data_IF_158372143416
#
_entry.id   IF_158372143416
#
_cell.length_a   1.000
_cell.length_b   1.000
_cell.length_c   1.000
_cell.angle_alpha   90.00
_cell.angle_beta   90.00
_cell.angle_gamma   90.00
#
_symmetry.space_group_name_H-M   'P 1'
#
loop_
_entity.id
_entity.type
_entity.pdbx_description
1 polymer ?
#
# COMPACT_ATOMS: atom_id res chain seq x y z
N UNK A 1 -4.57 -21.51 -1.56
CA UNK A 1 -5.49 -20.94 -2.59
C UNK A 1 -5.50 -19.31 -2.28
N UNK A 2 -5.07 -18.71 -3.80
CA UNK A 2 -5.45 -16.82 -3.80
C UNK A 2 -6.57 -16.73 -4.12
N UNK A 3 -7.78 -15.43 -4.08
CA UNK A 3 -8.87 -15.06 -4.22
C UNK A 3 -8.43 -14.75 -6.17
N UNK A 4 -9.33 -15.24 -7.17
CA UNK A 4 -8.90 -14.78 -8.58
C UNK A 4 -8.89 -13.48 -8.57
N UNK A 5 -9.60 -12.37 -8.40
CA UNK A 5 -9.77 -11.14 -8.07
C UNK A 5 -8.19 -10.59 -7.62
N UNK A 6 -7.22 -10.99 -6.97
CA UNK A 6 -5.84 -10.51 -7.61
C UNK A 6 -5.11 -10.76 -8.07
N UNK A 7 -5.76 -11.47 -9.35
CA UNK A 7 -5.15 -12.26 -10.27
C UNK A 7 -4.38 -10.61 -11.29
N UNK A 8 -3.24 -10.95 -12.23
CA UNK A 8 -2.27 -9.80 -12.33
C UNK A 8 -1.84 -8.73 -11.43
N UNK A 9 -2.23 -8.46 -10.09
CA UNK A 9 -2.33 -7.96 -9.13
C UNK A 9 -0.56 -8.24 -8.35
N UNK A 10 0.35 -7.23 -8.73
CA UNK A 10 1.52 -7.31 -7.63
C UNK A 10 1.30 -7.41 -6.05
N UNK A 11 1.35 -7.96 -4.91
CA UNK A 11 1.56 -8.06 -3.87
C UNK A 11 2.87 -7.62 -3.37
N UNK A 12 2.51 -6.49 -2.56
CA UNK A 12 3.83 -5.95 -1.62
C UNK A 12 3.66 -6.70 -0.06
N UNK A 13 4.99 -6.80 0.59
CA UNK A 13 4.90 -6.78 2.32
C UNK A 13 5.20 -5.16 2.16
N UNK A 14 4.48 -4.76 3.20
CA UNK A 14 4.82 -2.84 3.57
C UNK A 14 5.04 -3.16 4.88
N UNK A 15 5.67 -1.74 5.65
CA UNK A 15 5.97 -1.46 6.82
C UNK A 15 5.87 0.01 7.11
N UNK A 16 5.07 0.40 7.94
CA UNK A 16 4.45 1.37 8.27
C UNK A 16 5.77 2.10 9.12
N UNK A 17 6.25 3.70 8.70
CA UNK A 17 7.00 4.40 8.90
C UNK A 17 6.59 5.69 10.26
N UNK A 18 7.54 5.99 11.09
CA UNK A 18 7.15 7.02 11.89
C UNK A 18 7.40 8.61 10.53
N UNK A 19 7.00 9.78 11.15
CA UNK A 19 7.26 10.89 10.08
C UNK A 19 8.86 11.21 9.89
N UNK A 20 9.49 10.18 11.19
CA UNK A 20 11.47 10.88 11.10
C UNK A 20 11.49 9.26 9.75
N UNK A 21 10.99 8.58 9.31
CA UNK A 21 10.92 7.43 8.38
C UNK A 21 11.47 6.62 9.55
N UNK A 22 11.32 6.23 10.26
CA UNK A 22 12.30 5.11 10.75
C UNK A 22 11.05 4.16 11.09
N UNK A 23 11.05 2.84 11.34
CA UNK A 23 10.24 1.59 10.76
C UNK A 23 9.83 1.31 12.02
N UNK A 24 8.49 1.09 11.94
CA UNK A 24 8.01 0.81 13.23
C UNK A 24 7.80 -0.60 13.75
N UNK A 25 7.61 -1.14 14.91
CA UNK A 25 8.45 -2.88 15.25
C UNK A 25 6.87 -3.27 15.02
N UNK A 26 6.04 -3.25 14.70
CA UNK A 26 4.83 -4.49 14.92
C UNK A 26 3.60 -4.18 13.59
N UNK A 27 4.16 -2.92 12.11
CA UNK A 27 2.80 -3.18 11.11
C UNK A 27 3.43 -3.79 9.89
N UNK A 28 3.20 -4.61 9.81
CA UNK A 28 3.79 -5.15 8.76
C UNK A 28 2.60 -5.67 8.22
N UNK A 29 1.92 -5.29 6.53
CA UNK A 29 0.71 -5.76 5.90
C UNK A 29 0.99 -6.20 4.68
N UNK A 30 0.23 -6.52 3.97
CA UNK A 30 -0.03 -6.65 2.39
C UNK A 30 -1.02 -5.79 1.92
N UNK A 31 0.29 -5.09 0.78
CA UNK A 31 -0.76 -3.87 -0.23
C UNK A 31 -0.43 -4.91 -1.37
N UNK A 32 -1.60 -3.94 -2.43
CA UNK A 32 -1.53 -4.54 -3.91
C UNK A 32 -0.70 -2.95 -4.34
N UNK A 33 0.07 -3.32 -4.93
CA UNK A 33 0.84 -2.46 -6.28
C UNK A 33 -0.01 -1.59 -7.11
N UNK A 34 -0.38 -0.54 -7.91
CA UNK A 34 -0.92 0.08 -8.90
C UNK A 34 0.15 1.00 -9.29
N UNK A 35 1.60 0.89 -8.33
CA UNK A 35 2.06 2.71 -9.04
C UNK A 35 3.71 2.36 -9.14
N UNK A 36 3.82 0.85 -9.47
CA UNK A 36 5.36 -0.32 -9.58
C UNK A 36 6.46 0.21 -8.45
N UNK A 37 5.94 0.53 -7.17
CA UNK A 37 7.07 0.86 -6.53
C UNK A 37 7.94 -0.62 -6.30
N UNK A 38 8.81 -0.37 -6.09
CA UNK A 38 10.48 -1.24 -5.76
C UNK A 38 10.40 -2.08 -4.43
N UNK A 39 11.61 -2.60 -3.96
CA UNK A 39 12.06 -2.73 -2.14
C UNK A 39 13.17 -1.31 -2.20
N UNK A 40 12.18 -0.99 -0.76
CA UNK A 40 12.98 0.08 -0.34
C UNK A 40 12.40 1.69 -0.66
N UNK A 41 11.54 1.48 -1.33
CA UNK A 41 9.98 2.62 -1.76
C UNK A 41 10.02 2.99 -0.70
N UNK A 42 9.18 4.35 -0.63
CA UNK A 42 8.90 5.06 0.69
C UNK A 42 7.53 5.32 0.10
N UNK A 43 6.44 4.77 0.61
CA UNK A 43 5.28 4.68 0.14
C UNK A 43 3.99 5.68 0.47
N UNK A 44 2.92 5.78 -0.02
CA UNK A 44 1.41 5.96 0.12
C UNK A 44 0.57 5.10 0.39
N UNK A 45 0.10 4.85 1.69
CA UNK A 45 -0.89 3.65 1.04
C UNK A 45 -2.17 4.00 1.33
N UNK A 46 -3.07 4.19 0.28
CA UNK A 46 -4.50 3.85 1.20
C UNK A 46 -5.40 2.66 1.93
N UNK A 47 -5.79 2.92 3.16
CA UNK A 47 -5.84 1.76 4.04
C UNK A 47 -7.20 1.64 4.67
N UNK A 48 -8.18 1.66 3.11
CA UNK A 48 -9.76 1.62 3.36
C UNK A 48 -10.34 0.57 2.17
N UNK A 49 -10.95 -0.70 2.47
CA UNK A 49 -11.60 -1.35 1.68
C UNK A 49 -12.31 -0.79 0.84
N UNK A 50 -13.25 0.46 0.59
CA UNK A 50 -14.26 0.67 0.05
C UNK A 50 -13.12 1.91 -1.01
N UNK A 51 -12.25 2.30 -0.65
CA UNK A 51 -11.41 3.28 -1.33
C UNK A 51 -10.09 2.26 -2.60
N UNK A 52 -10.12 1.04 -1.89
CA UNK A 52 -9.26 0.08 -2.36
C UNK A 52 -10.22 -0.29 -3.96
N UNK A 53 -11.51 -0.83 -3.44
CA UNK A 53 -12.36 -1.25 -4.78
C UNK A 53 -12.60 -0.27 -6.05
N UNK A 54 -12.49 1.12 -5.46
CA UNK A 54 -12.83 2.76 -6.12
C UNK A 54 -11.77 2.34 -6.84
N UNK A 55 -10.72 2.52 -6.31
CA UNK A 55 -9.24 2.80 -7.03
C UNK A 55 -8.88 1.58 -7.86
N UNK A 56 -9.09 0.64 -7.71
CA UNK A 56 -8.80 -0.86 -8.94
C UNK A 56 -9.83 -1.06 -9.87
N UNK A 57 -11.03 -0.23 -9.27
CA UNK A 57 -12.54 -0.65 -10.38
C UNK A 57 -13.12 -1.51 -10.02
N UNK A 58 -12.75 -2.01 -9.02
CA UNK A 58 -13.31 -3.85 -8.91
C UNK A 58 -14.12 -3.93 -7.57
N UNK A 59 -15.39 -4.26 -7.70
CA UNK A 59 -16.25 -4.28 -6.63
C UNK A 59 -15.98 -5.34 -5.39
N UNK A 60 -15.47 -6.57 -6.01
CA UNK A 60 -15.34 -7.70 -5.48
C UNK A 60 -13.91 -7.95 -5.24
N UNK A 61 -13.31 -7.33 -5.13
CA UNK A 61 -11.63 -7.30 -4.87
C UNK A 61 -11.39 -7.26 -3.33
N UNK A 62 -11.11 -8.58 -2.38
CA UNK A 62 -11.18 -8.79 -0.84
C UNK A 62 -10.00 -7.71 -0.50
N UNK A 63 -9.46 -6.56 -0.97
CA UNK A 63 -8.74 -5.82 -0.23
C UNK A 63 -8.98 -5.07 0.99
N UNK A 64 -8.17 -4.40 1.45
CA UNK A 64 -8.10 -3.20 2.22
C UNK A 64 -7.04 -2.26 2.16
N UNK A 65 -5.94 -2.82 1.52
CA UNK A 65 -4.52 -2.19 1.67
C UNK A 65 -3.59 -1.66 -0.25
N UNK A 66 -4.12 -0.21 -0.64
CA UNK A 66 -3.55 -0.30 -1.95
C UNK A 66 -2.04 0.97 -1.78
N UNK A 67 -0.97 0.22 -2.75
CA UNK A 67 0.08 1.61 -2.72
C UNK A 67 -0.74 2.89 -3.92
N UNK A 68 -0.81 3.96 -3.49
CA UNK A 68 -0.96 4.75 -4.24
C UNK A 68 -0.36 6.20 -4.80
N UNK A 69 1.09 5.83 -4.40
CA UNK A 69 1.90 6.91 -4.60
C UNK A 69 3.33 6.04 -4.11
N UNK A 70 4.62 6.69 -4.57
CA UNK A 70 5.60 6.77 -4.01
C UNK A 70 6.07 8.01 -3.96
N UNK A 71 7.07 8.26 -2.27
CA UNK A 71 7.36 9.45 -1.57
C UNK A 71 8.52 9.59 -2.21
N UNK A 72 8.98 11.05 -2.40
CA UNK A 72 10.04 11.48 -2.59
C UNK A 72 10.53 12.01 -1.61
N UNK A 73 9.46 12.83 -0.94
CA UNK A 73 10.25 13.61 0.35
C UNK A 73 8.90 13.73 1.36
N UNK A 74 9.41 13.97 2.61
CA UNK A 74 8.73 13.83 3.52
C UNK A 74 9.25 15.57 4.41
N UNK A 75 8.38 16.26 4.63
CA UNK A 75 8.77 17.46 5.57
C UNK A 75 7.96 17.89 6.63
N UNK A 76 8.59 18.01 8.12
CA UNK A 76 7.51 18.07 8.94
C UNK A 76 8.01 19.53 9.46
N UNK A 77 7.14 20.15 10.23
CA UNK A 77 7.05 21.98 10.35
C UNK A 77 6.99 21.34 12.06
N UNK A 78 6.92 22.36 12.87
CA UNK A 78 6.70 22.75 14.20
C UNK A 78 5.47 23.52 14.35
#
# INVERSE_FOLDING_TARGET
VKNHEFDGHKLMIVRTLSPELQPLPEISFLAVDIVSAGIGDIVLINREGSGARLILKNEKIPLQSVIVGIIDQVEVFE
#
